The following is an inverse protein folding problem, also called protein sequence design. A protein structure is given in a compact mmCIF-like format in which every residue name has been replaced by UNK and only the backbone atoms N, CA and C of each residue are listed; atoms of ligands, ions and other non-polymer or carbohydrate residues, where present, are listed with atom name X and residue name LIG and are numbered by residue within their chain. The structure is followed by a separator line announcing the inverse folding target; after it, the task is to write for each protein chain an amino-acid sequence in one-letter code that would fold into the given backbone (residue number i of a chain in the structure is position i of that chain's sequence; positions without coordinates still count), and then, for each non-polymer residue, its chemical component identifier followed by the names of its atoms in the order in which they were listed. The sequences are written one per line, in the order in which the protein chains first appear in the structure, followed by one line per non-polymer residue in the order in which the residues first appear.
data_IF_885458014098
#
_entry.id   IF_885458014098
#
_cell.length_a   1.000
_cell.length_b   1.000
_cell.length_c   1.000
_cell.angle_alpha   90.00
_cell.angle_beta   90.00
_cell.angle_gamma   90.00
#
_symmetry.space_group_name_H-M   'P 1'
#
loop_
_entity.id
_entity.type
_entity.pdbx_description
1 polymer ?
#
# COMPACT_ATOMS: atom_id res chain seq x y z
N UNK A 1 58.04 -9.25 32.32
CA UNK A 1 56.70 -10.13 32.19
C UNK A 1 56.10 -9.52 31.53
N UNK A 2 56.22 -9.53 30.08
CA UNK A 2 55.34 -9.35 29.38
C UNK A 2 53.92 -9.93 29.18
N UNK A 3 52.94 -9.21 28.80
CA UNK A 3 51.57 -9.97 28.47
C UNK A 3 50.63 -9.13 27.54
N UNK A 4 50.53 -9.88 26.55
CA UNK A 4 50.37 -9.37 25.15
C UNK A 4 48.51 -8.97 25.13
N UNK A 5 48.72 -8.66 23.92
CA UNK A 5 47.52 -7.56 22.91
C UNK A 5 46.65 -8.51 22.53
N UNK A 6 45.41 -9.05 22.73
CA UNK A 6 44.89 -10.14 22.14
C UNK A 6 44.01 -9.40 21.08
N UNK A 7 43.46 -9.37 20.01
CA UNK A 7 42.62 -8.91 18.74
C UNK A 7 41.06 -9.17 19.06
N UNK A 8 40.37 -9.17 18.46
CA UNK A 8 38.71 -9.06 18.15
C UNK A 8 38.89 -10.16 17.47
N UNK A 9 38.78 -11.61 17.64
CA UNK A 9 38.34 -12.77 16.49
C UNK A 9 37.28 -12.55 15.57
N UNK A 10 37.55 -12.35 14.20
CA UNK A 10 36.59 -12.35 13.11
C UNK A 10 35.66 -13.18 13.59
N UNK A 11 34.43 -12.58 13.25
CA UNK A 11 33.32 -13.75 13.07
C UNK A 11 32.84 -13.97 11.68
N UNK A 12 32.70 -15.28 11.55
CA UNK A 12 32.37 -15.93 10.45
C UNK A 12 30.87 -16.49 9.81
N UNK A 13 30.23 -15.14 9.96
CA UNK A 13 28.95 -15.60 9.24
C UNK A 13 29.19 -15.05 7.95
N UNK A 14 28.22 -15.65 6.90
CA UNK A 14 28.17 -15.39 5.49
C UNK A 14 28.17 -14.48 4.84
N UNK A 15 28.68 -13.97 4.69
CA UNK A 15 29.44 -12.14 4.98
C UNK A 15 28.34 -11.22 4.11
N UNK A 16 28.26 -10.62 4.22
CA UNK A 16 27.24 -9.00 3.38
C UNK A 16 28.09 -8.88 2.36
N UNK A 17 29.44 -8.94 1.89
CA UNK A 17 29.83 -9.39 0.94
C UNK A 17 29.07 -10.12 -0.29
N UNK A 18 28.74 -11.30 0.07
CA UNK A 18 28.30 -12.31 -1.73
C UNK A 18 27.15 -11.91 -2.10
N UNK A 19 26.23 -11.19 -1.42
CA UNK A 19 24.99 -10.48 -1.60
C UNK A 19 25.18 -9.29 -2.47
N UNK A 20 26.19 -8.53 -2.36
CA UNK A 20 26.85 -7.34 -2.23
C UNK A 20 27.06 -7.47 -4.30
N UNK A 21 27.92 -8.61 -3.94
CA UNK A 21 28.64 -9.39 -5.56
C UNK A 21 27.75 -9.80 -6.19
N UNK A 22 26.50 -10.43 -5.94
CA UNK A 22 25.26 -10.75 -6.63
C UNK A 22 24.92 -9.83 -7.28
N UNK A 23 24.01 -8.78 -6.62
CA UNK A 23 24.17 -7.24 -6.63
C UNK A 23 24.62 -6.73 -7.74
N UNK A 24 25.95 -7.01 -7.58
CA UNK A 24 27.00 -5.98 -8.25
C UNK A 24 27.10 -6.85 -9.84
N UNK A 25 27.13 -7.83 -9.91
CA UNK A 25 26.75 -9.19 -11.10
C UNK A 25 25.82 -8.32 -11.61
N UNK A 26 24.50 -8.24 -11.00
CA UNK A 26 23.34 -8.30 -12.09
C UNK A 26 23.48 -6.29 -12.78
N UNK A 27 23.97 -5.92 -11.82
CA UNK A 27 24.05 -3.99 -11.98
C UNK A 27 25.25 -3.86 -13.10
N UNK A 28 25.83 -4.99 -13.26
CA UNK A 28 27.33 -4.59 -13.92
C UNK A 28 27.20 -5.93 -15.39
N UNK A 29 25.99 -6.45 -15.87
CA UNK A 29 25.09 -7.13 -16.78
C UNK A 29 24.12 -6.30 -17.28
N UNK A 30 23.38 -5.09 -16.48
CA UNK A 30 22.75 -3.46 -16.85
C UNK A 30 24.37 -2.77 -16.88
N UNK A 31 24.69 -2.98 -17.53
CA UNK A 31 26.31 -2.05 -18.05
C UNK A 31 26.51 -1.13 -17.71
N UNK A 32 26.85 -1.07 -15.51
CA UNK A 32 27.08 -0.30 -14.89
C UNK A 32 28.56 -0.74 -14.46
N UNK A 33 29.42 0.62 -14.35
CA UNK A 33 30.35 0.21 -14.70
C UNK A 33 31.52 0.17 -13.46
N UNK A 34 32.48 -0.82 -12.77
CA UNK A 34 32.69 -1.13 -11.24
C UNK A 34 33.07 0.16 -10.77
N UNK A 35 33.93 1.30 -11.23
CA UNK A 35 33.92 2.40 -10.53
C UNK A 35 32.68 3.12 -9.76
N UNK A 36 31.59 2.77 -10.44
CA UNK A 36 30.04 2.89 -9.58
C UNK A 36 29.97 2.20 -8.70
N UNK A 37 29.86 0.62 -9.18
CA UNK A 37 29.98 -0.20 -7.82
C UNK A 37 30.65 -0.05 -6.92
N UNK A 38 31.54 0.08 -6.01
CA UNK A 38 32.75 0.31 -5.64
C UNK A 38 31.99 1.32 -4.59
N UNK A 39 31.80 2.52 -5.16
CA UNK A 39 31.66 3.58 -4.26
C UNK A 39 29.89 3.54 -3.79
N UNK A 40 29.07 2.20 -4.22
CA UNK A 40 28.30 1.98 -3.25
C UNK A 40 26.74 2.98 -3.48
N UNK A 41 25.79 3.00 -2.52
CA UNK A 41 24.75 4.08 -3.37
C UNK A 41 25.17 4.97 -3.66
N UNK A 42 25.81 5.88 -3.32
CA UNK A 42 26.46 7.30 -3.81
C UNK A 42 26.61 6.68 -5.43
N UNK A 43 27.36 6.14 -5.80
CA UNK A 43 28.31 5.59 -7.04
C UNK A 43 26.98 5.23 -7.86
N UNK A 44 25.97 4.66 -7.70
CA UNK A 44 24.75 4.19 -8.15
C UNK A 44 24.04 5.21 -8.66
N UNK A 45 23.54 6.35 -7.08
CA UNK A 45 23.14 7.64 -7.87
C UNK A 45 23.90 8.30 -8.85
N UNK A 46 25.05 8.10 -9.01
CA UNK A 46 26.10 9.02 -9.88
C UNK A 46 25.83 9.01 -11.37
N UNK A 47 25.08 7.33 -11.48
CA UNK A 47 25.17 6.55 -12.44
C UNK A 47 23.91 6.87 -13.41
N UNK A 48 22.58 6.53 -12.01
CA UNK A 48 21.89 6.72 -12.90
C UNK A 48 21.30 8.76 -13.14
N UNK A 49 22.15 9.34 -12.56
CA UNK A 49 21.77 11.44 -12.90
C UNK A 49 22.01 10.97 -14.41
N UNK A 50 23.44 10.48 -14.87
CA UNK A 50 24.02 10.35 -16.26
C UNK A 50 22.78 9.49 -17.26
N UNK A 51 22.59 8.66 -16.64
CA UNK A 51 21.72 7.38 -17.36
C UNK A 51 19.96 7.19 -17.21
N UNK A 52 19.50 8.42 -17.01
CA UNK A 52 18.15 8.12 -16.58
C UNK A 52 17.49 7.17 -17.23
N UNK A 53 17.57 6.88 -18.77
CA UNK A 53 16.72 5.62 -19.62
C UNK A 53 17.01 4.65 -19.11
N UNK A 54 18.01 4.51 -18.06
CA UNK A 54 18.02 2.86 -17.24
C UNK A 54 17.38 2.37 -16.43
N UNK A 55 16.75 3.54 -16.10
CA UNK A 55 15.72 3.51 -14.55
C UNK A 55 15.59 2.41 -14.48
N UNK A 56 14.43 1.70 -15.75
CA UNK A 56 13.53 0.57 -15.32
C UNK A 56 14.54 -0.93 -15.08
N UNK A 57 15.47 -0.62 -15.86
CA UNK A 57 16.68 -2.14 -16.44
C UNK A 57 17.11 -2.15 -14.17
N UNK A 58 17.60 -0.95 -14.15
CA UNK A 58 18.29 -1.06 -12.80
C UNK A 58 17.35 -0.97 -11.90
N UNK A 59 15.93 -0.87 -11.70
CA UNK A 59 15.44 -1.20 -10.36
C UNK A 59 15.27 -2.51 -10.36
N UNK A 60 14.72 -3.50 -11.66
CA UNK A 60 14.29 -4.49 -12.45
C UNK A 60 15.73 -5.07 -11.77
N UNK A 61 17.24 -5.16 -11.98
CA UNK A 61 18.50 -5.60 -11.62
C UNK A 61 18.65 -5.25 -10.13
N UNK A 62 17.99 -4.54 -9.40
CA UNK A 62 17.89 -4.70 -7.58
C UNK A 62 17.64 -5.39 -7.04
N UNK A 63 16.26 -5.44 -7.10
CA UNK A 63 15.69 -6.53 -6.82
C UNK A 63 15.96 -8.21 -6.59
N UNK A 64 15.64 -8.56 -5.99
CA UNK A 64 16.24 -10.41 -6.10
C UNK A 64 14.99 -10.89 -7.15
N UNK A 65 15.83 -11.58 -7.77
CA UNK A 65 15.14 -12.42 -8.38
C UNK A 65 14.46 -13.24 -7.85
N UNK A 66 13.17 -14.69 -8.32
CA UNK A 66 12.88 -15.64 -8.06
C UNK A 66 13.50 -16.84 -7.29
N UNK A 67 14.58 -17.30 -7.91
CA UNK A 67 15.52 -18.12 -7.68
C UNK A 67 16.67 -17.86 -6.48
N UNK A 68 16.89 -16.55 -6.62
CA UNK A 68 17.77 -15.89 -5.09
C UNK A 68 16.63 -15.65 -4.02
N UNK A 69 15.54 -15.58 -4.24
CA UNK A 69 14.51 -15.34 -3.17
C UNK A 69 14.32 -16.86 -2.11
N UNK A 70 14.13 -17.46 -3.19
CA UNK A 70 13.38 -19.26 -2.90
C UNK A 70 15.14 -19.84 -1.98
N UNK A 71 16.09 -19.83 -2.84
CA UNK A 71 17.60 -20.46 -1.95
C UNK A 71 17.53 -19.89 -0.80
N UNK A 72 17.27 -18.72 -0.85
CA UNK A 72 17.72 -17.54 0.70
C UNK A 72 16.88 -17.91 1.42
N UNK A 73 15.74 -18.38 1.45
CA UNK A 73 14.24 -19.22 2.37
C UNK A 73 15.11 -20.64 2.40
N UNK A 74 15.47 -21.10 1.13
CA UNK A 74 15.78 -22.90 1.70
C UNK A 74 16.80 -23.34 2.36
N UNK A 75 17.99 -21.86 2.64
CA UNK A 75 19.03 -22.00 3.73
C UNK A 75 18.43 -21.51 4.69
N UNK A 76 17.38 -20.83 5.13
CA UNK A 76 17.10 -20.39 6.75
C UNK A 76 16.16 -21.26 6.83
N UNK A 77 15.77 -22.52 6.33
CA UNK A 77 15.32 -23.10 6.73
C UNK A 77 16.28 -24.69 7.36
N UNK A 78 17.16 -24.63 6.50
CA UNK A 78 18.52 -25.92 6.87
C UNK A 78 19.03 -25.69 7.85
N UNK A 79 18.97 -23.72 8.48
CA UNK A 79 19.93 -23.93 9.30
C UNK A 79 19.24 -23.88 10.57
N UNK A 80 19.39 -24.75 11.66
CA UNK A 80 19.04 -24.41 12.97
C UNK A 80 19.75 -24.41 13.69
N UNK A 81 21.30 -24.12 13.50
CA UNK A 81 22.33 -23.60 14.54
C UNK A 81 22.15 -22.70 14.58
N UNK A 82 22.65 -22.02 15.88
CA UNK A 82 22.04 -20.51 16.66
C UNK A 82 23.26 -19.39 15.79
N UNK A 83 24.41 -19.84 15.37
CA UNK A 83 25.67 -19.08 14.91
C UNK A 83 25.66 -18.24 13.34
N UNK A 84 24.65 -18.44 12.45
CA UNK A 84 25.25 -17.96 11.55
C UNK A 84 23.65 -17.79 10.80
N UNK A 85 23.27 -16.26 11.25
CA UNK A 85 21.60 -15.87 10.99
C UNK A 85 21.73 -15.70 9.37
N UNK A 86 21.51 -16.50 8.29
CA UNK A 86 21.53 -16.06 7.17
C UNK A 86 19.91 -15.12 7.04
N UNK A 87 20.33 -13.71 6.51
CA UNK A 87 19.33 -12.82 6.78
C UNK A 87 18.06 -13.26 5.60
N UNK A 88 17.04 -12.90 6.32
CA UNK A 88 15.38 -13.57 5.43
C UNK A 88 15.38 -12.94 4.46
N UNK A 89 13.91 -13.21 3.46
CA UNK A 89 13.69 -12.64 2.41
C UNK A 89 13.21 -11.34 2.27
N UNK A 90 12.92 -10.85 3.26
CA UNK A 90 12.04 -9.75 3.91
C UNK A 90 13.27 -8.61 4.02
N UNK A 91 14.63 -9.19 4.63
CA UNK A 91 15.72 -8.10 4.61
C UNK A 91 16.57 -7.88 3.33
N UNK A 92 16.79 -8.63 2.38
CA UNK A 92 16.92 -8.53 1.00
C UNK A 92 16.42 -7.96 0.28
N UNK A 93 14.81 -7.97 0.29
CA UNK A 93 13.77 -6.95 -0.37
C UNK A 93 13.83 -5.70 0.41
N UNK A 94 14.04 -5.41 1.91
CA UNK A 94 14.28 -3.96 2.40
C UNK A 94 15.58 -3.56 2.11
N UNK A 95 16.50 -3.85 1.72
CA UNK A 95 18.23 -3.62 1.31
C UNK A 95 17.83 -3.09 -0.12
N UNK A 96 16.76 -3.86 -0.75
CA UNK A 96 16.72 -3.65 -2.22
C UNK A 96 15.84 -1.67 -2.36
N UNK A 97 15.01 -1.65 -1.19
CA UNK A 97 14.36 -0.93 -0.91
C UNK A 97 15.01 0.39 -0.70
N UNK A 98 15.93 0.43 0.36
CA UNK A 98 16.84 0.94 0.88
C UNK A 98 17.85 2.16 -0.85
N UNK A 99 18.41 1.07 -1.18
CA UNK A 99 18.59 1.61 -2.06
C UNK A 99 17.97 2.15 -3.51
N UNK A 100 16.88 1.52 -3.64
CA UNK A 100 16.07 2.03 -4.42
C UNK A 100 15.48 4.07 -3.74
N UNK A 101 15.21 3.99 -2.72
CA UNK A 101 14.98 4.86 -2.23
C UNK A 101 16.32 5.89 -2.63
N UNK A 102 17.95 5.71 -2.43
CA UNK A 102 18.58 6.82 -2.79
C UNK A 102 18.60 7.21 -3.83
N UNK A 103 17.87 5.79 -4.91
CA UNK A 103 17.89 6.67 -6.42
C UNK A 103 16.73 7.44 -6.57
N UNK A 104 15.57 7.58 -6.11
CA UNK A 104 14.11 8.20 -5.85
C UNK A 104 15.23 9.63 -5.56
N UNK A 105 15.64 9.54 -4.44
CA UNK A 105 15.89 10.89 -3.67
C UNK A 105 17.42 11.38 -4.20
N UNK A 106 18.16 10.59 -4.80
CA UNK A 106 19.74 10.97 -5.64
C UNK A 106 20.51 11.49 -4.16
N UNK A 107 20.09 10.93 -3.38
CA UNK A 107 21.12 10.88 -1.84
C UNK A 107 20.50 9.84 -0.67
N UNK A 108 20.91 11.03 0.33
CA UNK A 108 20.41 10.31 1.61
C UNK A 108 18.69 10.42 1.83
N UNK A 109 18.29 9.13 1.52
CA UNK A 109 16.73 9.28 1.47
C UNK A 109 16.27 10.06 2.71
N UNK A 110 16.27 9.81 4.09
CA UNK A 110 16.00 10.63 5.43
C UNK A 110 16.11 12.49 5.01
N UNK A 111 17.18 12.59 4.60
CA UNK A 111 17.79 13.84 4.41
C UNK A 111 16.43 14.55 3.61
N UNK A 112 16.08 14.22 2.34
CA UNK A 112 15.26 14.06 1.57
C UNK A 112 13.79 14.54 2.06
N UNK A 113 13.26 13.16 2.63
CA UNK A 113 11.86 13.17 3.81
C UNK A 113 11.92 14.47 4.43
N UNK A 114 12.89 14.52 5.43
CA UNK A 114 13.23 15.76 5.78
C UNK A 114 12.78 16.81 5.54
N UNK A 115 13.25 17.51 4.36
CA UNK A 115 12.93 18.33 3.51
C UNK A 115 11.65 18.58 3.09
N UNK A 116 11.54 17.44 2.63
CA UNK A 116 10.17 17.34 2.03
C UNK A 116 9.06 18.28 3.30
N UNK A 117 8.80 17.34 4.73
CA UNK A 117 8.11 17.61 5.52
C UNK A 117 8.46 19.00 6.12
N UNK A 118 9.61 19.73 6.25
CA UNK A 118 9.69 21.15 6.25
C UNK A 118 8.98 21.78 5.24
N UNK A 119 8.97 21.44 3.89
CA UNK A 119 8.43 22.23 3.41
C UNK A 119 6.76 22.12 3.10
N UNK A 120 6.24 21.26 3.89
CA UNK A 120 4.97 20.31 4.11
C UNK A 120 4.00 21.10 5.33
N UNK A 121 5.03 21.92 6.21
CA UNK A 121 4.52 22.77 7.16
C UNK A 121 3.57 23.41 7.25
N UNK A 122 2.19 22.81 8.12
CA UNK A 122 1.64 23.63 8.38
C UNK A 122 0.38 23.34 7.29
N UNK A 123 0.57 22.83 5.77
CA UNK A 123 -0.77 23.11 5.17
C UNK A 123 -0.89 21.55 4.52
N UNK A 124 -1.82 20.37 5.21
CA UNK A 124 -2.29 19.31 4.66
C UNK A 124 -3.55 19.17 4.50
N UNK A 125 -3.45 18.57 3.44
CA UNK A 125 -4.78 18.62 2.58
C UNK A 125 -6.05 17.86 3.46
N UNK A 126 -6.33 16.50 3.52
CA UNK A 126 -6.73 15.33 4.33
C UNK A 126 -6.82 15.15 5.85
N UNK A 127 -7.01 14.91 6.76
CA UNK A 127 -6.55 14.24 7.77
C UNK A 127 -6.06 12.58 8.07
N UNK A 128 -7.34 12.11 7.47
CA UNK A 128 -7.49 10.62 7.05
C UNK A 128 -7.19 9.47 7.92
N UNK A 129 -7.03 9.93 9.12
CA UNK A 129 -6.62 9.63 10.74
C UNK A 129 -7.54 8.36 10.75
N UNK A 130 -7.18 6.76 10.65
CA UNK A 130 -7.69 5.65 10.96
C UNK A 130 -8.33 5.30 11.79
N UNK A 131 -9.77 4.82 12.75
CA UNK A 131 -10.28 4.90 13.71
C UNK A 131 -10.00 3.06 14.65
N UNK A 132 -10.06 2.64 15.33
CA UNK A 132 -9.85 1.27 16.11
C UNK A 132 -11.50 1.39 16.44
N UNK A 133 -11.66 0.33 17.05
CA UNK A 133 -12.56 -0.11 18.32
C UNK A 133 -12.98 0.85 19.14
N UNK A 134 -14.05 1.84 19.45
CA UNK A 134 -14.23 2.18 20.96
C UNK A 134 -13.12 3.49 20.42
N UNK A 135 -12.75 3.55 19.60
CA UNK A 135 -11.92 5.55 19.55
C UNK A 135 -13.33 6.67 19.42
N UNK A 136 -12.98 7.54 20.10
CA UNK A 136 -13.75 8.79 20.32
C UNK A 136 -13.69 9.74 18.56
N UNK A 137 -14.65 10.22 18.25
CA UNK A 137 -15.09 11.10 16.82
C UNK A 137 -16.00 11.68 17.58
N UNK A 138 -15.95 13.06 16.66
CA UNK A 138 -17.17 13.98 16.81
C UNK A 138 -17.58 14.65 15.48
N UNK A 139 -19.18 14.20 15.68
CA UNK A 139 -19.81 13.90 14.23
C UNK A 139 -20.91 15.46 14.52
N UNK A 140 -21.09 16.13 13.79
CA UNK A 140 -21.54 17.66 13.89
C UNK A 140 -22.74 18.18 12.46
N UNK A 141 -23.43 17.78 12.64
CA UNK A 141 -24.43 18.00 12.02
C UNK A 141 -24.85 19.56 11.11
N UNK A 142 -24.00 20.58 11.53
CA UNK A 142 -23.67 21.74 10.89
C UNK A 142 -22.94 21.55 9.67
N UNK A 143 -21.76 20.74 9.80
CA UNK A 143 -20.62 20.02 9.01
C UNK A 143 -20.81 19.04 8.33
N UNK A 144 -21.72 18.39 8.58
CA UNK A 144 -21.25 16.73 8.05
C UNK A 144 -22.16 17.10 6.69
N UNK A 145 -21.89 16.40 5.40
CA UNK A 145 -22.81 15.98 4.40
C UNK A 145 -23.55 15.00 4.15
N UNK A 146 -23.26 14.18 4.95
CA UNK A 146 -24.46 13.23 5.68
C UNK A 146 -24.31 12.18 7.00
N UNK A 147 -24.75 11.56 7.92
CA UNK A 147 -24.66 11.05 8.72
C UNK A 147 -23.77 10.22 9.22
N UNK A 148 -22.67 9.45 8.42
CA UNK A 148 -21.82 8.72 8.62
C UNK A 148 -20.56 9.50 8.81
N UNK A 149 -20.26 10.96 8.28
CA UNK A 149 -19.15 11.69 8.18
C UNK A 149 -19.02 11.98 10.26
N UNK A 150 -17.38 12.06 10.20
CA UNK A 150 -17.36 12.64 11.57
C UNK A 150 -15.52 12.45 11.21
N UNK A 151 -14.76 13.56 12.25
CA UNK A 151 -14.48 14.06 12.63
C UNK A 151 -12.77 13.79 13.86
N UNK A 152 -12.00 13.02 13.75
CA UNK A 152 -10.90 12.57 14.81
C UNK A 152 -11.00 13.82 16.09
N UNK A 153 -10.75 13.89 17.35
CA UNK A 153 -10.46 14.39 18.37
C UNK A 153 -9.87 15.42 18.00
N UNK A 154 -8.05 15.58 17.76
CA UNK A 154 -7.86 16.76 17.33
C UNK A 154 -8.07 17.38 16.01
N UNK A 155 -8.99 17.23 15.34
CA UNK A 155 -9.45 18.30 14.15
C UNK A 155 -10.44 18.82 14.73
N UNK A 156 -11.51 18.22 15.29
CA UNK A 156 -12.42 18.99 16.26
C UNK A 156 -12.05 20.38 16.66
N UNK A 157 -11.23 20.05 17.61
CA UNK A 157 -10.59 20.89 18.79
C UNK A 157 -9.64 22.14 17.79
N UNK A 158 -9.41 21.30 17.14
CA UNK A 158 -8.29 22.78 15.79
C UNK A 158 -9.58 23.44 14.99
N UNK A 159 -10.95 22.91 14.97
CA UNK A 159 -12.06 23.51 13.84
C UNK A 159 -12.61 24.79 14.78
N UNK A 160 -13.18 24.84 14.21
CA UNK A 160 -14.70 26.35 14.08
C UNK A 160 -15.73 25.38 14.25
N UNK A 161 -16.12 24.87 15.08
CA UNK A 161 -17.27 24.37 15.50
C UNK A 161 -18.17 25.37 16.62
N UNK A 162 -17.76 26.04 16.90
CA UNK A 162 -18.47 27.56 17.73
C UNK A 162 -20.30 27.49 17.37
N UNK A 163 -21.33 27.38 18.29
CA UNK A 163 -22.32 26.88 18.18
C UNK A 163 -23.36 26.45 17.23
N UNK A 164 -22.07 25.76 16.33
CA UNK A 164 -22.70 24.04 16.05
C UNK A 164 -23.46 22.97 16.98
N UNK A 165 -24.55 22.43 16.20
CA UNK A 165 -24.92 20.93 16.53
C UNK A 165 -23.63 19.83 16.01
N UNK A 166 -23.35 19.36 17.12
CA UNK A 166 -22.51 18.23 17.22
C UNK A 166 -22.70 17.27 18.56
N UNK A 167 -22.66 16.39 18.37
CA UNK A 167 -21.98 15.31 19.33
C UNK A 167 -20.80 14.17 19.06
N UNK A 168 -20.60 13.83 20.08
CA UNK A 168 -19.70 12.90 20.00
C UNK A 168 -20.10 11.40 19.77
N UNK A 169 -19.11 10.98 19.53
CA UNK A 169 -19.41 9.19 19.01
C UNK A 169 -18.26 8.15 19.20
N UNK A 170 -18.74 6.36 19.23
CA UNK A 170 -17.26 5.87 19.58
C UNK A 170 -17.78 4.90 18.23
N UNK A 171 -16.02 4.99 17.23
CA UNK A 171 -16.35 4.26 16.37
C UNK A 171 -16.14 2.80 16.29
N UNK A 172 -16.64 2.43 15.21
CA UNK A 172 -16.66 0.83 14.85
C UNK A 172 -15.24 0.50 14.00
N UNK A 173 -14.76 1.48 13.59
CA UNK A 173 -14.08 1.84 12.17
C UNK A 173 -13.68 3.08 11.42
N UNK A 174 -13.30 3.25 10.33
CA UNK A 174 -13.38 4.46 9.65
C UNK A 174 -12.04 5.32 9.79
N UNK A 175 -12.08 6.53 8.98
CA UNK A 175 -11.30 7.48 9.16
C UNK A 175 -11.47 9.02 9.12
N UNK A 176 -11.12 9.79 9.52
CA UNK A 176 -11.54 11.05 10.06
C UNK A 176 -11.19 12.17 8.29
N UNK A 177 -12.58 12.98 8.09
CA UNK A 177 -13.03 13.44 6.85
C UNK A 177 -12.59 15.04 7.09
N UNK A 178 -11.93 15.38 7.92
CA UNK A 178 -11.27 17.04 7.69
C UNK A 178 -10.85 17.26 6.92
N UNK A 179 -11.05 18.05 6.23
CA UNK A 179 -10.09 18.12 4.87
C UNK A 179 -11.04 17.59 3.65
N UNK A 180 -11.71 16.63 3.78
CA UNK A 180 -12.48 15.84 2.41
C UNK A 180 -13.74 17.04 1.81
N UNK A 181 -13.50 17.61 1.67
CA UNK A 181 -14.84 18.51 1.17
C UNK A 181 -15.90 17.48 0.03
N UNK A 182 -15.81 16.31 0.32
CA UNK A 182 -16.58 15.45 -0.64
C UNK A 182 -17.34 14.85 1.12
N UNK A 183 -16.86 15.15 2.18
CA UNK A 183 -17.59 14.34 3.22
C UNK A 183 -17.50 15.54 4.48
N UNK A 184 -17.01 16.38 4.36
CA UNK A 184 -17.09 17.69 5.56
C UNK A 184 -16.80 19.16 4.73
N UNK A 185 -17.71 19.80 5.41
CA UNK A 185 -17.88 21.59 4.70
C UNK A 185 -16.36 22.02 5.02
N UNK A 186 -15.89 23.13 4.20
CA UNK A 186 -15.14 23.69 4.59
C UNK A 186 -15.24 24.83 5.67
N UNK A 187 -16.12 25.22 6.68
CA UNK A 187 -16.12 26.10 7.56
C UNK A 187 -15.79 25.32 8.73
N UNK A 188 -16.05 24.22 8.80
CA UNK A 188 -15.42 23.08 9.50
C UNK A 188 -14.31 22.29 9.20
N UNK A 189 -13.11 22.95 8.61
CA UNK A 189 -11.76 22.18 8.55
C UNK A 189 -10.82 22.73 9.50
N UNK A 190 -10.03 21.69 10.11
CA UNK A 190 -9.56 22.45 11.29
C UNK A 190 -8.54 23.51 10.37
N UNK A 191 -7.62 24.28 11.32
CA UNK A 191 -6.30 24.78 11.08
C UNK A 191 -5.23 24.04 10.50
N UNK A 192 -5.25 22.63 10.69
CA UNK A 192 -4.30 21.94 9.41
C UNK A 192 -4.28 21.25 8.49
N UNK A 193 -5.96 20.95 8.54
CA UNK A 193 -6.31 20.61 6.67
C UNK A 193 -7.18 21.47 6.48
N UNK A 194 -6.93 21.84 4.65
CA UNK A 194 -7.42 23.17 3.86
C UNK A 194 -8.00 22.22 3.02
N UNK A 195 -8.11 20.89 2.82
CA UNK A 195 -8.71 20.72 1.58
C UNK A 195 -7.44 20.18 0.76
N UNK A 196 -8.28 18.94 0.20
CA UNK A 196 -6.47 18.46 -1.26
C UNK A 196 -6.13 18.83 -2.28
N UNK A 197 -7.36 19.90 -2.28
CA UNK A 197 -6.82 20.95 -3.55
C UNK A 197 -5.67 21.75 -3.04
N UNK A 198 -5.79 22.67 -2.13
CA UNK A 198 -4.82 23.06 -1.43
C UNK A 198 -3.26 22.56 -1.26
N UNK A 199 -3.30 20.82 -1.43
CA UNK A 199 -1.86 20.65 -1.40
C UNK A 199 -0.75 20.92 -3.17
N UNK A 200 -0.19 21.70 -2.50
CA UNK A 200 0.97 21.81 -3.10
C UNK A 200 1.60 20.83 -4.61
N UNK A 201 1.67 20.71 -5.39
CA UNK A 201 2.94 19.55 -6.01
C UNK A 201 3.84 19.10 -5.63
N UNK A 202 4.15 17.61 -5.58
CA UNK A 202 5.55 17.77 -5.11
C UNK A 202 6.69 18.44 -5.64
N UNK A 203 7.23 19.11 -5.49
CA UNK A 203 8.76 19.57 -5.78
C UNK A 203 9.26 19.30 -7.02
N UNK A 204 9.13 20.09 -8.41
CA UNK A 204 9.69 19.59 -9.91
C UNK A 204 10.84 18.58 -9.24
N UNK A 205 11.92 18.74 -9.04
CA UNK A 205 13.22 18.14 -8.44
C UNK A 205 12.90 16.63 -7.80
N UNK A 206 12.30 16.85 -7.33
CA UNK A 206 11.73 15.48 -6.54
C UNK A 206 11.21 14.10 -7.14
N UNK A 207 9.83 15.46 -8.16
CA UNK A 207 8.66 14.83 -8.66
C UNK A 207 9.66 14.01 -10.39
N UNK A 208 10.87 14.33 -11.00
CA UNK A 208 12.17 14.16 -11.89
C UNK A 208 12.78 12.65 -11.30
N UNK A 209 13.03 12.80 -9.93
CA UNK A 209 13.89 11.88 -9.24
C UNK A 209 12.97 10.51 -9.09
N UNK A 210 12.09 11.18 -8.18
CA UNK A 210 11.43 9.66 -7.42
C UNK A 210 10.39 8.91 -8.81
N UNK A 211 9.98 9.66 -9.48
CA UNK A 211 8.82 9.12 -10.31
C UNK A 211 9.33 8.00 -11.26
N UNK A 212 10.30 8.17 -11.95
CA UNK A 212 11.37 6.80 -13.05
C UNK A 212 11.15 5.94 -12.10
N UNK A 213 11.89 5.94 -10.82
CA UNK A 213 12.38 4.62 -9.94
C UNK A 213 11.03 4.28 -9.29
N UNK A 214 10.01 5.07 -9.06
CA UNK A 214 8.66 4.39 -8.61
C UNK A 214 8.02 3.83 -9.70
N UNK A 215 7.80 4.42 -10.74
CA UNK A 215 7.03 3.63 -11.70
C UNK A 215 7.87 2.20 -11.64
N UNK A 216 8.94 2.09 -12.34
CA UNK A 216 9.63 0.55 -12.44
C UNK A 216 9.01 -0.03 -11.05
N UNK A 217 9.28 0.57 -9.95
CA UNK A 217 9.11 -0.70 -9.08
C UNK A 217 7.66 -1.32 -8.35
N UNK A 218 6.65 -0.08 -9.35
CA UNK A 218 5.82 -0.47 -9.37
C UNK A 218 5.37 -1.12 -10.49
N UNK A 219 5.54 -1.62 -11.60
CA UNK A 219 5.51 -2.29 -12.76
C UNK A 219 6.18 -3.71 -12.15
N UNK A 220 6.80 -3.51 -11.62
CA UNK A 220 7.98 -4.83 -10.97
C UNK A 220 7.02 -5.66 -10.08
N UNK A 221 6.38 -5.07 -8.80
CA UNK A 221 5.64 -5.32 -7.90
C UNK A 221 3.95 -5.97 -8.59
N UNK A 222 3.55 -5.08 -9.64
CA UNK A 222 2.59 -5.65 -9.94
C UNK A 222 2.83 -6.80 -10.89
N UNK A 223 3.91 -6.71 -11.48
CA UNK A 223 4.33 -8.22 -11.92
C UNK A 223 4.50 -9.62 -11.21
N UNK A 224 4.76 -8.96 -10.13
CA UNK A 224 5.16 -10.60 -8.86
C UNK A 224 3.76 -10.92 -8.52
N UNK A 225 2.77 -9.95 -8.47
CA UNK A 225 1.27 -9.88 -7.95
C UNK A 225 0.88 -10.87 -9.24
N UNK A 226 0.76 -10.53 -10.04
CA UNK A 226 0.17 -11.28 -11.44
C UNK A 226 0.48 -12.74 -11.37
N UNK A 227 1.80 -12.63 -11.08
CA UNK A 227 2.70 -14.11 -11.55
C UNK A 227 1.92 -14.95 -10.29
N UNK A 228 1.93 -14.67 -8.79
CA UNK A 228 1.76 -15.23 -7.76
C UNK A 228 -0.41 -15.45 -7.84
N UNK A 229 -1.08 -14.46 -8.55
CA UNK A 229 -2.61 -14.97 -8.94
C UNK A 229 -2.79 -16.05 -9.76
N UNK A 230 -1.84 -15.84 -10.99
CA UNK A 230 -2.09 -16.80 -11.78
C UNK A 230 -1.37 -18.29 -11.64
N UNK A 231 -0.45 -18.38 -10.58
CA UNK A 231 0.04 -19.43 -10.09
C UNK A 231 -0.99 -20.01 -9.15
N UNK A 232 -2.24 -19.23 -8.58
CA UNK A 232 -3.18 -19.73 -7.89
C UNK A 232 -4.59 -20.33 -8.58
N UNK A 233 -4.54 -19.85 -9.61
CA UNK A 233 -5.63 -20.19 -10.50
C UNK A 233 -5.05 -21.31 -11.33
N UNK A 234 -3.85 -21.56 -11.68
CA UNK A 234 -3.55 -23.14 -12.78
C UNK A 234 -3.47 -24.14 -12.01
N UNK A 235 -3.14 -23.47 -10.73
CA UNK A 235 -2.70 -25.29 -9.49
C UNK A 235 -3.86 -25.34 -8.22
N UNK A 236 -4.38 -27.08 -8.38
CA UNK A 236 -4.83 -26.83 -7.25
C UNK A 236 -3.93 -27.37 -5.82
N UNK A 237 -4.54 -26.77 -4.76
CA UNK A 237 -3.13 -27.13 -3.55
C UNK A 237 -2.63 -28.08 -3.51
N UNK A 238 -1.19 -27.79 -3.40
CA UNK A 238 -0.42 -29.07 -3.24
C UNK A 238 1.07 -29.13 -3.40
N UNK A 239 1.78 -28.56 -4.39
CA UNK A 239 3.17 -27.65 -4.68
C UNK A 239 3.71 -27.33 -3.38
N UNK A 240 4.95 -27.59 -3.11
CA UNK A 240 5.70 -26.49 -2.62
C UNK A 240 6.09 -25.41 -3.14
N UNK A 241 6.40 -25.49 -4.40
CA UNK A 241 6.60 -24.33 -5.43
C UNK A 241 5.58 -23.12 -5.20
N UNK A 242 4.64 -23.50 -5.16
CA UNK A 242 3.02 -22.26 -5.25
C UNK A 242 3.57 -21.64 -4.10
N UNK A 243 3.75 -22.59 -2.65
CA UNK A 243 3.63 -21.99 -1.80
C UNK A 243 4.83 -20.47 -1.48
N UNK A 244 6.24 -21.20 -1.98
CA UNK A 244 7.31 -20.36 -2.65
C UNK A 244 7.07 -18.85 -3.49
N UNK A 245 5.91 -18.92 -4.66
CA UNK A 245 5.77 -17.97 -5.01
C UNK A 245 4.79 -16.68 -4.43
N UNK A 246 3.88 -17.32 -3.79
CA UNK A 246 2.71 -16.39 -2.95
C UNK A 246 3.58 -15.79 -2.01
N UNK A 247 4.74 -16.37 -1.42
CA UNK A 247 5.63 -16.12 0.07
C UNK A 247 6.65 -14.96 -0.71
N UNK A 248 6.92 -14.85 -2.37
CA UNK A 248 7.60 -13.79 -2.52
C UNK A 248 6.73 -12.69 -2.84
N UNK A 249 5.72 -12.38 -3.73
CA UNK A 249 4.61 -11.58 -3.39
C UNK A 249 4.28 -10.91 -2.55
N UNK A 250 4.64 -11.86 -1.22
CA UNK A 250 4.07 -11.30 0.31
C UNK A 250 4.93 -10.80 0.44
N UNK A 251 6.07 -11.11 0.81
CA UNK A 251 7.03 -9.93 1.26
C UNK A 251 7.71 -8.87 0.67
N UNK A 252 7.70 -8.92 -0.74
CA UNK A 252 7.46 -7.52 -2.15
C UNK A 252 6.92 -6.83 -1.13
N UNK A 253 5.25 -6.98 -1.31
CA UNK A 253 4.31 -6.48 -1.02
C UNK A 253 4.80 -6.12 0.64
N UNK A 254 5.00 -6.62 1.28
CA UNK A 254 5.39 -5.99 2.91
C UNK A 254 6.21 -4.79 2.44
N UNK A 255 7.27 -5.36 1.99
CA UNK A 255 8.47 -3.82 1.93
C UNK A 255 8.34 -3.01 1.39
N UNK A 256 6.89 -3.20 0.39
CA UNK A 256 7.05 -1.55 -0.77
C UNK A 256 5.68 -1.08 -0.27
N UNK A 257 4.81 -1.81 0.64
CA UNK A 257 3.82 -0.89 1.18
C UNK A 257 4.54 -0.67 2.87
N UNK A 258 5.21 -0.80 3.22
CA UNK A 258 5.97 -0.07 4.10
C UNK A 258 6.68 1.07 3.88
N UNK A 259 7.19 1.21 2.78
CA UNK A 259 8.23 2.25 2.40
C UNK A 259 7.53 3.51 1.57
N UNK A 260 6.38 2.85 1.04
CA UNK A 260 5.05 3.86 0.37
C UNK A 260 4.06 4.37 2.11
N UNK A 261 4.13 3.60 2.80
CA UNK A 261 3.50 4.31 4.17
C UNK A 261 3.99 4.95 4.75
N UNK A 262 5.55 5.13 4.60
CA UNK A 262 6.84 6.07 5.60
C UNK A 262 6.41 7.17 4.61
N UNK A 263 6.92 7.04 3.21
CA UNK A 263 6.70 8.53 2.24
C UNK A 263 5.52 9.18 2.98
N UNK A 264 4.28 8.61 2.73
CA UNK A 264 2.99 9.40 2.78
C UNK A 264 2.91 9.78 3.98
N UNK A 265 4.13 9.59 5.35
CA UNK A 265 4.23 10.21 6.81
C UNK A 265 5.15 11.68 6.96
N UNK A 266 5.67 11.86 5.75
CA UNK A 266 6.41 13.10 5.55
C UNK A 266 5.51 14.06 4.95
N UNK A 267 4.95 13.75 3.47
CA UNK A 267 4.75 14.85 2.64
C UNK A 267 3.23 14.96 2.05
N UNK A 268 2.33 15.23 2.43
CA UNK A 268 1.03 15.71 1.27
C UNK A 268 1.59 15.53 -0.10
N UNK A 269 2.03 16.33 -0.54
CA UNK A 269 2.75 16.34 -2.00
C UNK A 269 3.49 14.97 -2.34
N UNK A 270 3.97 14.41 -1.74
CA UNK A 270 4.53 12.98 -1.87
C UNK A 270 3.34 11.97 -1.62
N UNK A 271 2.66 11.91 -0.67
CA UNK A 271 1.28 11.38 -1.16
C UNK A 271 0.69 11.42 -2.07
N UNK A 272 0.40 12.42 -2.55
CA UNK A 272 -1.03 12.85 -3.52
C UNK A 272 0.26 12.45 -5.17
N UNK A 273 1.05 12.64 -4.94
CA UNK A 273 2.62 11.78 -6.07
C UNK A 273 2.15 10.28 -6.34
N UNK A 274 2.49 9.68 -4.83
CA UNK A 274 2.15 8.48 -5.08
C UNK A 274 0.71 7.71 -5.03
N UNK A 275 0.06 8.02 -4.82
CA UNK A 275 -1.46 7.98 -5.15
C UNK A 275 -1.77 8.12 -6.67
N UNK A 276 -1.48 9.10 -7.61
CA UNK A 276 -1.42 8.97 -8.72
C UNK A 276 -0.27 8.37 -9.41
N UNK A 277 0.66 7.90 -9.33
CA UNK A 277 1.27 6.81 -10.02
C UNK A 277 0.78 5.54 -9.90
N UNK A 278 0.10 5.30 -8.46
CA UNK A 278 -0.23 3.77 -8.45
C UNK A 278 -1.52 3.49 -8.92
N UNK A 279 -2.83 4.61 -9.17
CA UNK A 279 -3.96 4.84 -10.23
C UNK A 279 -3.38 4.50 -11.71
N UNK A 280 -2.40 5.19 -12.21
CA UNK A 280 -2.06 5.52 -13.53
C UNK A 280 -1.00 4.20 -13.77
N UNK A 281 -0.60 3.71 -12.81
CA UNK A 281 0.34 2.46 -13.33
C UNK A 281 -0.83 1.21 -13.67
N UNK A 282 -0.81 0.79 -14.77
CA UNK A 282 -2.16 0.37 -15.73
C UNK A 282 -1.87 -0.96 -15.02
N UNK A 283 -3.35 -1.63 -14.86
CA UNK A 283 -3.89 -3.07 -13.78
C UNK A 283 -3.35 -2.78 -12.36
N UNK A 284 -2.16 -2.21 -11.78
CA UNK A 284 -1.69 -2.17 -10.65
C UNK A 284 -2.50 -2.54 -9.49
N UNK A 285 -3.57 -1.36 -9.50
CA UNK A 285 -4.80 -1.35 -8.50
C UNK A 285 -5.54 -2.27 -8.47
N UNK A 286 -5.88 -2.68 -9.82
CA UNK A 286 -6.62 -3.91 -9.49
C UNK A 286 -5.88 -4.90 -8.88
N UNK A 287 -4.56 -5.61 -9.22
CA UNK A 287 -3.85 -6.43 -8.52
C UNK A 287 -3.82 -6.49 -7.56
N UNK A 288 -3.48 -4.81 -6.28
CA UNK A 288 -4.09 -5.04 -5.31
C UNK A 288 -4.76 -4.73 -4.64
N UNK A 289 -6.14 -4.87 -5.03
CA UNK A 289 -7.77 -5.08 -4.54
C UNK A 289 -7.80 -7.09 -4.52
N UNK A 290 -7.58 -7.05 -5.77
CA UNK A 290 -7.64 -8.70 -5.67
C UNK A 290 -6.33 -9.70 -5.01
N UNK A 291 -5.53 -8.86 -4.53
CA UNK A 291 -3.90 -9.32 -3.33
C UNK A 291 -4.57 -10.14 -2.30
N UNK A 292 -5.50 -9.57 -1.63
CA UNK A 292 -6.16 -10.26 -0.39
C UNK A 292 -6.23 -11.80 -0.44
N UNK A 293 -6.92 -11.81 -1.65
CA UNK A 293 -6.83 -13.71 -1.87
C UNK A 293 -5.85 -14.43 -1.56
N UNK A 294 -4.54 -14.11 -1.98
CA UNK A 294 -3.15 -15.00 -1.73
C UNK A 294 -2.39 -14.16 -0.59
N UNK A 295 -2.55 -13.19 0.34
CA UNK A 295 -1.59 -12.43 0.68
C UNK A 295 -1.81 -12.76 2.17
N UNK A 296 -0.73 -13.03 3.18
CA UNK A 296 -1.10 -13.22 4.52
C UNK A 296 -2.13 -12.26 5.13
N UNK A 297 -2.64 -12.63 6.17
CA UNK A 297 -3.47 -11.50 6.71
C UNK A 297 -2.53 -9.84 7.38
N UNK A 298 -1.68 -11.02 7.77
CA UNK A 298 -0.33 -9.63 8.19
C UNK A 298 -0.48 -8.31 7.26
N UNK A 299 -0.07 -8.75 5.86
CA UNK A 299 0.43 -7.89 5.10
C UNK A 299 -0.35 -7.02 4.42
N UNK A 300 -2.01 -8.48 4.57
CA UNK A 300 -3.52 -7.57 3.72
C UNK A 300 -3.69 -6.41 4.43
N UNK A 301 -3.72 -6.73 5.70
CA UNK A 301 -4.02 -5.55 6.87
C UNK A 301 -3.05 -4.15 6.56
N UNK A 302 -1.67 -4.11 6.43
CA UNK A 302 -0.93 -3.62 5.56
C UNK A 302 -0.97 -2.60 4.43
N UNK A 303 -1.71 -3.39 3.31
CA UNK A 303 -1.66 -3.18 2.28
C UNK A 303 -3.31 -2.26 2.58
N UNK A 304 -3.91 -2.57 2.99
CA UNK A 304 -5.71 -1.73 2.99
C UNK A 304 -5.55 -0.73 4.20
N UNK A 305 -4.48 -0.58 5.06
CA UNK A 305 -4.08 0.76 5.75
C UNK A 305 -2.98 1.72 4.89
N UNK A 306 -1.96 1.58 3.54
CA UNK A 306 -1.90 2.35 2.65
C UNK A 306 -3.08 2.62 1.83
N UNK A 307 -4.03 1.61 1.43
CA UNK A 307 -5.14 1.71 -0.06
C UNK A 307 -6.24 3.09 1.20
N UNK A 308 -6.45 2.88 2.20
CA UNK A 308 -7.27 3.88 3.16
C UNK A 308 -6.30 5.23 3.12
N UNK A 309 -5.31 5.37 3.20
CA UNK A 309 -4.29 6.28 3.02
C UNK A 309 -4.25 7.26 1.76
N UNK A 310 -4.31 6.49 1.13
CA UNK A 310 -3.92 7.16 -0.62
C UNK A 310 -5.73 7.51 -0.53
N UNK A 311 -6.57 7.22 0.27
CA UNK A 311 -8.28 7.73 -0.45
C UNK A 311 -8.12 9.12 -0.30
N UNK A 312 -7.35 9.54 1.00
CA UNK A 312 -7.28 11.42 0.94
C UNK A 312 -7.30 11.98 -0.41
N UNK A 313 -6.51 11.47 -1.38
CA UNK A 313 -6.51 12.05 -2.74
C UNK A 313 -7.86 11.49 -3.41
N UNK A 314 -8.23 12.57 -3.87
CA UNK A 314 -9.98 12.55 -4.40
C UNK A 314 -9.88 11.54 -5.72
N UNK A 315 -8.84 12.06 -6.66
CA UNK A 315 -8.60 11.13 -8.25
C UNK A 315 -8.46 9.98 -7.68
N UNK A 316 -7.51 9.48 -6.61
CA UNK A 316 -7.43 8.08 -6.37
C UNK A 316 -8.48 7.34 -5.59
N UNK A 317 -9.79 7.80 -5.14
CA UNK A 317 -10.45 7.69 -4.07
C UNK A 317 -11.41 7.52 -5.43
N UNK A 318 -11.60 8.23 -6.25
CA UNK A 318 -12.52 7.52 -7.60
C UNK A 318 -12.42 6.56 -8.24
N UNK A 319 -10.68 6.73 -8.66
CA UNK A 319 -9.90 5.22 -9.45
C UNK A 319 -10.58 3.90 -8.82
N UNK A 320 -9.70 4.03 -7.66
CA UNK A 320 -9.83 2.92 -6.39
C UNK A 320 -11.63 2.72 -6.17
N UNK A 321 -12.93 3.44 -6.14
CA UNK A 321 -13.99 3.13 -5.91
C UNK A 321 -14.14 2.13 -7.68
N UNK A 322 -13.89 2.62 -8.51
CA UNK A 322 -14.39 1.72 -9.75
C UNK A 322 -13.93 0.07 -9.83
N UNK A 323 -12.82 0.32 -9.44
CA UNK A 323 -11.86 -1.20 -8.78
C UNK A 323 -12.36 -1.94 -7.88
N UNK A 324 -12.93 -1.13 -6.96
CA UNK A 324 -13.63 -1.88 -6.38
C UNK A 324 -15.33 -2.39 -5.87
N UNK A 325 -15.93 -1.34 -7.23
CA UNK A 325 -17.25 -2.27 -7.53
C UNK A 325 -17.19 -3.08 -8.72
N UNK A 326 -15.61 -3.49 -9.41
CA UNK A 326 -15.60 -4.56 -10.17
C UNK A 326 -15.41 -5.72 -9.56
N UNK A 327 -14.81 -5.65 -8.02
CA UNK A 327 -14.32 -6.82 -7.46
C UNK A 327 -15.52 -7.05 -6.37
N UNK A 328 -16.29 -6.15 -5.89
CA UNK A 328 -17.68 -6.48 -5.44
C UNK A 328 -18.62 -7.59 -5.79
N UNK A 329 -19.23 -7.68 -6.90
CA UNK A 329 -19.45 -9.18 -7.48
C UNK A 329 -18.71 -10.08 -7.13
N UNK A 330 -17.46 -10.26 -7.67
CA UNK A 330 -16.44 -11.46 -7.39
C UNK A 330 -16.42 -12.21 -5.66
N UNK A 331 -16.63 -11.47 -4.78
CA UNK A 331 -16.66 -11.89 -3.38
C UNK A 331 -17.93 -11.93 -2.83
N UNK A 332 -19.15 -11.01 -3.40
CA UNK A 332 -20.59 -11.73 -3.76
C UNK A 332 -20.37 -13.26 -3.98
N UNK A 333 -19.99 -13.50 -5.21
CA UNK A 333 -20.50 -14.70 -5.85
C UNK A 333 -19.70 -15.83 -4.84
N UNK A 334 -18.51 -15.59 -4.64
CA UNK A 334 -17.74 -16.45 -3.70
C UNK A 334 -18.55 -16.49 -2.57
N UNK A 335 -19.46 -16.12 -2.25
CA UNK A 335 -20.03 -16.12 -0.63
C UNK A 335 -21.13 -16.85 -0.71
N UNK A 336 -21.92 -16.88 -1.98
CA UNK A 336 -22.96 -17.69 -2.46
C UNK A 336 -22.82 -19.32 -2.29
N UNK A 337 -21.05 -19.18 -3.28
CA UNK A 337 -20.72 -20.34 -3.71
C UNK A 337 -20.72 -21.12 -2.39
N UNK A 338 -19.86 -20.66 -1.67
CA UNK A 338 -19.24 -21.05 0.04
C UNK A 338 -20.67 -21.13 0.76
N UNK A 339 -21.63 -20.41 0.12
CA UNK A 339 -23.48 -20.90 1.24
C UNK A 339 -22.71 -19.75 3.17
N UNK A 340 -21.89 -18.85 2.84
CA UNK A 340 -21.15 -18.94 3.89
C UNK A 340 -20.30 -17.30 3.78
N UNK A 341 -21.32 -16.60 4.64
CA UNK A 341 -20.35 -14.91 5.03
C UNK A 341 -19.03 -14.92 5.65
N UNK A 342 -18.35 -16.31 5.23
CA UNK A 342 -16.97 -16.48 5.95
C UNK A 342 -16.14 -15.36 5.45
N UNK A 343 -16.25 -15.86 3.87
CA UNK A 343 -15.96 -15.10 2.65
C UNK A 343 -15.30 -13.59 2.90
N UNK A 344 -16.26 -12.77 3.72
CA UNK A 344 -16.20 -11.50 4.28
C UNK A 344 -15.09 -11.47 5.59
N UNK A 345 -15.29 -12.10 6.17
CA UNK A 345 -13.93 -12.86 7.30
C UNK A 345 -12.57 -12.82 6.67
N UNK A 346 -12.17 -13.27 5.77
CA UNK A 346 -11.69 -13.90 5.17
C UNK A 346 -10.72 -12.78 3.85
N UNK A 347 -11.87 -12.22 3.54
CA UNK A 347 -11.21 -11.46 2.16
C UNK A 347 -12.14 -9.92 2.99
N UNK A 348 -11.37 -9.15 3.76
CA UNK A 348 -12.33 -8.01 4.13
C UNK A 348 -11.96 -6.69 3.97
N UNK A 349 -11.56 -6.89 2.04
CA UNK A 349 -11.73 -5.68 1.43
C UNK A 349 -12.88 -4.91 1.90
N UNK A 350 -14.29 -5.80 1.14
CA UNK A 350 -15.40 -5.15 0.79
C UNK A 350 -15.82 -4.48 2.54
N UNK A 351 -15.63 -5.01 3.29
CA UNK A 351 -16.51 -4.72 4.82
C UNK A 351 -15.20 -3.30 5.20
N UNK A 352 -13.94 -3.56 4.74
CA UNK A 352 -13.03 -2.15 5.18
C UNK A 352 -13.52 -1.13 4.09
N UNK A 353 -13.66 -0.96 3.60
CA UNK A 353 -14.02 0.08 1.94
C UNK A 353 -15.27 0.64 1.97
N UNK A 354 -16.08 -0.54 2.26
CA UNK A 354 -17.74 -0.20 1.50
C UNK A 354 -17.68 1.29 2.42
N UNK A 355 -17.91 1.55 3.39
CA UNK A 355 -18.31 2.94 4.25
C UNK A 355 -17.75 3.97 3.25
N UNK A 356 -16.03 3.76 3.13
CA UNK A 356 -15.49 5.09 2.67
C UNK A 356 -16.13 4.76 0.90
N UNK A 357 -16.73 4.03 0.43
CA UNK A 357 -17.01 4.30 -0.92
C UNK A 357 -18.74 4.82 -1.12
N UNK A 358 -19.49 3.84 -0.41
CA UNK A 358 -21.06 3.77 -0.22
C UNK A 358 -21.76 4.65 0.36
N UNK A 359 -20.88 5.52 1.45
CA UNK A 359 -21.37 6.83 2.41
C UNK A 359 -21.33 8.18 1.78
N UNK A 360 -20.16 8.15 0.90
CA UNK A 360 -19.54 9.42 0.51
C UNK A 360 -20.09 10.33 -0.58
N UNK A 361 -21.15 11.47 -0.16
CA UNK A 361 -22.57 11.90 -0.40
C UNK A 361 -22.13 12.51 -1.85
N UNK A 362 -20.87 12.85 -2.45
CA UNK A 362 -20.32 13.41 -3.46
C UNK A 362 -20.19 12.10 -4.24
N UNK A 363 -19.49 11.28 -3.88
CA UNK A 363 -18.75 10.42 -4.48
C UNK A 363 -20.12 9.30 -5.02
N UNK A 364 -20.67 8.78 -4.41
CA UNK A 364 -21.64 7.18 -4.30
C UNK A 364 -22.92 7.83 -5.27
N UNK A 365 -23.53 9.13 -5.07
CA UNK A 365 -24.05 9.44 -6.52
C UNK A 365 -23.16 9.58 -7.82
N UNK A 366 -22.27 9.79 -8.28
CA UNK A 366 -21.45 9.96 -9.29
C UNK A 366 -21.19 8.65 -9.88
N UNK A 367 -21.19 7.40 -9.12
CA UNK A 367 -20.81 5.90 -9.18
C UNK A 367 -22.24 5.32 -9.51
N UNK A 368 -23.20 5.94 -9.06
CA UNK A 368 -24.26 5.57 -9.47
C UNK A 368 -25.11 6.01 -10.75
N UNK A 369 -24.82 6.95 -11.60
CA UNK A 369 -24.19 8.17 -12.71
C UNK A 369 -23.26 7.45 -13.70
N UNK A 370 -22.30 7.03 -13.36
CA UNK A 370 -21.07 6.88 -14.20
C UNK A 370 -20.39 5.60 -14.02
N UNK A 371 -21.12 4.70 -12.93
CA UNK A 371 -20.89 3.62 -13.31
C UNK A 371 -21.65 2.72 -12.68
N UNK A 372 -23.12 2.86 -13.27
CA UNK A 372 -24.17 1.94 -12.58
C UNK A 372 -24.57 0.99 -11.47
N UNK A 373 -23.57 2.10 -10.31
CA UNK A 373 -23.78 1.63 -8.88
C UNK A 373 -24.97 0.66 -8.37
N UNK A 374 -26.43 1.51 -8.85
CA UNK A 374 -27.42 0.71 -8.38
C UNK A 374 -27.72 -0.57 -8.67
N UNK A 375 -27.66 -0.92 -10.34
CA UNK A 375 -27.61 -1.84 -11.00
C UNK A 375 -26.35 -2.61 -10.25
N UNK A 376 -25.42 -2.85 -10.13
CA UNK A 376 -24.73 -3.32 -9.56
C UNK A 376 -25.32 -4.06 -8.52
N UNK A 377 -25.32 -3.14 -7.07
CA UNK A 377 -25.71 -3.94 -6.10
C UNK A 377 -27.40 -4.38 -5.66
N UNK A 378 -27.93 -4.23 -6.69
CA UNK A 378 -29.17 -4.80 -6.90
C UNK A 378 -29.01 -6.51 -7.50
N UNK A 379 -28.46 -6.70 -8.59
CA UNK A 379 -27.41 -7.46 -9.28
C UNK A 379 -27.09 -8.66 -8.08
N UNK A 380 -26.05 -8.28 -7.43
CA UNK A 380 -25.72 -8.75 -6.42
C UNK A 380 -26.98 -9.45 -5.05
N UNK A 381 -27.94 -8.55 -4.38
CA UNK A 381 -28.80 -8.86 -3.86
C UNK A 381 -29.81 -9.58 -4.40
N UNK A 382 -30.02 -9.56 -5.63
CA UNK A 382 -30.53 -10.82 -6.54
C UNK A 382 -30.24 -11.66 -6.51
N UNK A 383 -29.15 -12.15 -7.18
CA UNK A 383 -28.34 -13.34 -6.91
C UNK A 383 -27.93 -13.80 -5.63
N UNK A 384 -27.81 -12.96 -4.39
CA UNK A 384 -27.94 -13.79 -3.15
C UNK A 384 -29.40 -14.49 -2.83
N UNK A 385 -30.50 -13.66 -3.35
CA UNK A 385 -31.93 -14.24 -3.23
C UNK A 385 -32.86 -15.06 -3.83
N UNK A 386 -31.86 -15.37 -4.90
CA UNK A 386 -31.74 -16.57 -6.01
C UNK A 386 -30.97 -17.57 -5.48
N UNK A 387 -30.10 -17.58 -4.62
CA UNK A 387 -29.18 -18.65 -4.41
C UNK A 387 -29.76 -19.12 -2.99
N UNK A 388 -30.41 -18.34 -1.99
CA UNK A 388 -31.42 -19.19 -0.82
C UNK A 388 -33.00 -19.33 -0.79
N UNK A 389 -33.31 -18.73 -2.45
CA UNK A 389 -34.94 -19.59 -3.00
C UNK A 389 -34.87 -21.01 -3.21
N UNK A 390 -35.54 -21.24 -2.50
CA UNK A 390 -36.48 -22.94 -3.10
C UNK A 390 -37.17 -23.42 -4.07
N UNK A 391 -36.88 -24.16 -4.42
CA UNK A 391 -37.83 -24.15 -5.59
C UNK A 391 -39.37 -23.89 -5.87
N UNK A 392 -40.21 -23.88 -4.28
CA UNK A 392 -41.17 -23.21 -4.25
C UNK A 392 -41.07 -21.34 -4.45
N UNK A 393 -39.77 -20.43 -4.87
CA UNK A 393 -39.98 -19.33 -4.71
C UNK A 393 -39.84 -18.50 -3.54
N UNK A 394 -39.56 -19.46 -2.06
CA UNK A 394 -39.62 -19.25 -1.14
C UNK A 394 -38.38 -18.69 -0.62
N UNK A 395 -37.96 -17.47 0.15
CA UNK A 395 -36.42 -17.67 0.95
C UNK A 395 -36.14 -19.11 2.05
N UNK A 396 -35.57 -19.71 1.76
CA UNK A 396 -35.11 -20.70 3.09
C UNK A 396 -34.12 -20.53 3.60
N UNK A 397 -33.78 -20.42 5.26
CA UNK A 397 -32.89 -20.30 5.77
C UNK A 397 -32.34 -21.77 5.76
N UNK A 398 -31.33 -21.77 5.40
CA UNK A 398 -30.08 -22.66 6.09
C UNK A 398 -29.63 -22.39 6.96
N UNK A 399 -29.56 -23.95 7.90
CA UNK A 399 -30.13 -24.19 8.96
C UNK A 399 -28.13 -24.33 9.26
#
# INVERSE_FOLDING_TARGET
MDMDIDSPAESNSLPPRYRILILFQRLSLQGVPEEHLERLEPGLVAYVKENKFRVPELVSAILPTEEEVVEAYKECKASSKEDLVSPTMTEQFRESMCLLQWLMFYGEPLSALNKLAKISTGQRGVCGSVWGHNDIAYRCRTCEHDPTCAICVPCFQNGNHKDHDYSVIYTGGGCCDCGDVTAWKREGFCSKHKGAEQIQPLPEEFAKSVGPVLDALLVCWKNKLLFAENVCQEYHEGSDRIGEFKKVANELTFVVVEMLTEFCQYSESLLSFISKRVFISDGLLDSLVRAERFLSKRVTRKLHELLLKLLGEPVFKYEFAKVFLSYYPILVNEAIKGCSDSVFKNYPLLSTFSVQIFTVPTLTPRLVKEMNLLALLMGCLGDIFCSCAGEDGRLQVMH
#
